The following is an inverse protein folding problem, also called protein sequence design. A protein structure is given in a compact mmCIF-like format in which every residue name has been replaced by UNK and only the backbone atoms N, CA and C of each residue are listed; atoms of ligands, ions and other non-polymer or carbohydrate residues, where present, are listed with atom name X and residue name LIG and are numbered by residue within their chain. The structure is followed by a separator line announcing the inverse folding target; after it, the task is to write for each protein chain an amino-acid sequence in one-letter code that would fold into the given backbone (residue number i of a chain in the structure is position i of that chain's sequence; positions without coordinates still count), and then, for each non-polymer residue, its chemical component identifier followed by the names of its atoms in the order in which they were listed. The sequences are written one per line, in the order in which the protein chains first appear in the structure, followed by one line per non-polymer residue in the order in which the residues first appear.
data_IF_015047983140
#
_entry.id   IF_015047983140
#
_cell.length_a   1.000
_cell.length_b   1.000
_cell.length_c   1.000
_cell.angle_alpha   90.00
_cell.angle_beta   90.00
_cell.angle_gamma   90.00
#
_symmetry.space_group_name_H-M   'P 1'
#
loop_
_entity.id
_entity.type
_entity.pdbx_description
1 polymer ?
#
# COMPACT_ATOMS: atom_id res chain seq x y z
N UNK A 1 4.29 -8.28 14.04
CA UNK A 1 4.34 -8.70 12.32
C UNK A 1 4.14 -7.57 12.06
N UNK A 2 4.88 -6.51 11.02
CA UNK A 2 4.84 -5.39 10.25
C UNK A 2 4.29 -5.85 8.75
N UNK A 3 3.40 -5.40 8.32
CA UNK A 3 2.78 -5.66 6.59
C UNK A 3 2.86 -4.23 5.82
N UNK A 4 3.21 -4.19 4.62
CA UNK A 4 3.38 -3.27 3.52
C UNK A 4 2.50 -3.75 2.23
N UNK A 5 1.27 -3.11 2.26
CA UNK A 5 0.67 -3.27 0.81
C UNK A 5 0.50 -1.69 -0.21
N UNK A 6 -0.02 -2.14 -1.36
CA UNK A 6 0.00 -1.16 -2.07
C UNK A 6 -0.77 -0.46 -1.75
N UNK A 7 -1.39 1.01 -2.56
CA UNK A 7 -2.43 1.92 -2.52
C UNK A 7 -3.27 1.28 -3.64
N UNK A 8 -4.44 2.15 -3.66
CA UNK A 8 -5.37 1.91 -4.72
C UNK A 8 -4.94 2.98 -5.87
N UNK A 9 -5.66 2.49 -6.88
CA UNK A 9 -6.13 3.92 -8.23
C UNK A 9 -7.34 4.57 -8.23
N UNK A 10 -8.28 3.86 -7.67
CA UNK A 10 -9.51 3.93 -7.51
C UNK A 10 -9.98 4.24 -6.11
N UNK A 11 -10.57 5.18 -6.14
CA UNK A 11 -10.76 6.03 -4.64
C UNK A 11 -12.11 5.74 -4.30
N UNK A 12 -12.59 5.61 -2.98
CA UNK A 12 -14.39 5.44 -2.40
C UNK A 12 -13.92 6.76 -1.30
N UNK A 13 -14.96 7.63 -1.63
CA UNK A 13 -14.77 8.90 -0.82
C UNK A 13 -16.72 8.75 -0.05
N UNK A 14 -17.23 8.12 -0.03
CA UNK A 14 -18.96 8.00 0.01
C UNK A 14 -19.19 6.96 0.80
N UNK A 15 -18.94 5.77 0.71
CA UNK A 15 -19.13 4.85 1.81
C UNK A 15 -19.25 5.36 3.08
N UNK A 16 -19.99 5.01 4.13
CA UNK A 16 -19.72 5.17 5.50
C UNK A 16 -19.25 4.54 5.94
N UNK A 17 -18.16 5.06 7.09
CA UNK A 17 -17.13 4.88 7.57
C UNK A 17 -18.11 4.59 8.92
N UNK A 18 -17.41 2.72 9.20
CA UNK A 18 -17.28 1.90 10.66
C UNK A 18 -16.86 2.66 11.79
N UNK A 19 -16.04 3.82 11.11
CA UNK A 19 -15.12 4.22 12.73
C UNK A 19 -15.18 6.13 12.58
N UNK A 20 -15.07 6.60 13.58
CA UNK A 20 -14.98 8.29 13.50
C UNK A 20 -13.85 8.33 13.65
N UNK A 21 -12.69 7.07 14.36
CA UNK A 21 -11.11 7.56 14.45
C UNK A 21 -10.29 7.88 13.05
N UNK A 22 -9.42 8.68 13.44
CA UNK A 22 -8.29 9.25 12.08
C UNK A 22 -7.04 9.40 13.22
N UNK A 23 -6.05 9.45 12.14
CA UNK A 23 -4.77 9.45 12.82
C UNK A 23 -4.30 10.56 11.19
N UNK A 24 -3.23 11.70 11.61
CA UNK A 24 -2.89 12.10 10.83
C UNK A 24 -1.29 11.50 9.73
N UNK A 25 -1.04 11.51 8.82
CA UNK A 25 0.04 11.08 8.04
C UNK A 25 1.73 11.53 8.61
N UNK A 26 2.51 10.78 8.64
CA UNK A 26 3.59 11.38 9.46
C UNK A 26 4.38 12.22 8.41
N UNK A 27 4.53 12.52 7.14
CA UNK A 27 5.10 12.50 6.31
C UNK A 27 4.23 13.74 5.27
N UNK A 28 3.43 14.97 6.03
CA UNK A 28 2.48 16.26 5.56
C UNK A 28 3.32 17.12 4.83
N UNK A 29 5.00 17.27 5.62
CA UNK A 29 5.54 18.66 4.36
C UNK A 29 5.88 17.82 3.56
N UNK A 30 6.68 16.71 3.26
CA UNK A 30 7.20 16.29 2.07
C UNK A 30 6.17 16.09 1.27
N UNK A 31 4.62 15.68 1.25
CA UNK A 31 3.70 15.34 0.78
C UNK A 31 3.34 16.77 0.35
N UNK A 32 3.42 17.85 0.50
CA UNK A 32 2.95 19.10 -0.17
C UNK A 32 4.22 19.59 -0.37
N UNK A 33 5.23 19.39 -0.56
CA UNK A 33 6.31 19.83 -1.60
C UNK A 33 6.45 19.00 -3.29
N UNK A 34 5.89 17.31 -2.75
CA UNK A 34 5.48 17.02 -4.06
C UNK A 34 4.04 17.56 -4.73
N UNK A 35 3.31 18.10 -3.76
CA UNK A 35 1.35 18.06 -4.61
C UNK A 35 2.52 19.67 -5.44
N UNK A 36 2.81 20.17 -4.31
CA UNK A 36 3.42 21.58 -5.22
C UNK A 36 4.18 21.49 -6.52
N UNK A 37 5.54 20.71 -6.53
CA UNK A 37 5.45 20.10 -7.75
C UNK A 37 4.00 19.68 -8.78
N UNK A 38 3.60 18.93 -8.25
CA UNK A 38 2.53 18.80 -9.13
C UNK A 38 1.64 19.43 -9.76
N UNK A 39 1.13 20.42 -9.22
CA UNK A 39 -0.08 21.95 -8.95
C UNK A 39 0.85 22.40 -10.19
N UNK A 40 2.24 23.03 -10.29
CA UNK A 40 2.93 23.48 -12.05
C UNK A 40 2.55 22.55 -12.88
N UNK A 41 2.08 21.64 -12.94
CA UNK A 41 2.13 20.70 -14.58
C UNK A 41 0.83 21.29 -14.74
N UNK A 42 0.65 20.94 -16.42
CA UNK A 42 -1.00 21.44 -16.90
C UNK A 42 -1.49 19.78 -17.24
N UNK A 43 -2.69 19.90 -17.04
CA UNK A 43 -3.17 18.91 -17.35
C UNK A 43 -2.65 17.68 -18.52
N UNK A 44 -2.24 18.45 -19.80
CA UNK A 44 -1.38 17.52 -20.95
C UNK A 44 -0.36 16.92 -20.67
N UNK A 45 0.61 17.87 -19.35
CA UNK A 45 1.81 17.06 -18.67
C UNK A 45 1.55 15.73 -17.80
N UNK A 46 0.36 16.16 -17.37
CA UNK A 46 -0.10 15.03 -16.18
C UNK A 46 -0.89 14.26 -16.93
N UNK A 47 -1.34 13.85 -18.26
CA UNK A 47 -1.92 12.92 -18.88
C UNK A 47 -0.44 12.28 -19.86
N UNK A 48 0.32 12.44 -19.79
CA UNK A 48 1.23 11.98 -20.90
C UNK A 48 2.64 11.73 -19.30
N UNK A 49 2.72 12.17 -18.14
CA UNK A 49 3.32 11.64 -17.17
C UNK A 49 3.02 10.28 -16.42
N UNK A 50 1.77 10.76 -16.11
CA UNK A 50 0.90 9.55 -14.97
C UNK A 50 0.56 8.63 -16.47
N UNK A 51 0.66 8.58 -17.94
CA UNK A 51 -0.02 7.50 -18.73
C UNK A 51 -1.62 7.65 -18.12
N UNK A 52 -2.03 8.37 -18.26
CA UNK A 52 -3.95 8.43 -18.21
C UNK A 52 -4.75 9.03 -19.12
N UNK A 53 -6.00 8.96 -18.87
CA UNK A 53 -6.80 9.53 -19.92
C UNK A 53 -7.18 11.30 -19.42
N UNK A 54 -7.17 11.58 -20.74
CA UNK A 54 -7.52 13.42 -20.44
C UNK A 54 -8.30 13.80 -19.14
N UNK A 55 -9.52 12.91 -19.46
CA UNK A 55 -10.50 12.95 -18.32
C UNK A 55 -10.12 13.11 -16.82
N UNK A 56 -9.19 11.77 -17.15
CA UNK A 56 -8.37 11.79 -15.69
C UNK A 56 -7.62 12.56 -15.25
N UNK A 57 -6.79 12.99 -16.12
CA UNK A 57 -5.50 14.34 -15.97
C UNK A 57 -6.37 15.85 -15.43
N UNK A 58 -7.15 15.90 -15.97
CA UNK A 58 -8.25 16.95 -15.60
C UNK A 58 -9.02 16.75 -14.21
N UNK A 59 -8.81 16.13 -13.63
CA UNK A 59 -9.25 15.48 -12.14
C UNK A 59 -8.28 15.44 -11.60
N UNK A 60 -7.02 14.86 -11.95
CA UNK A 60 -6.11 15.00 -11.21
C UNK A 60 -5.18 16.34 -11.08
N UNK A 61 -5.34 17.12 -11.65
CA UNK A 61 -5.08 18.16 -11.84
C UNK A 61 -6.30 19.39 -10.51
N UNK A 62 -7.01 18.88 -10.75
CA UNK A 62 -7.93 19.78 -9.84
C UNK A 62 -7.90 19.20 -8.26
N UNK A 63 -7.80 17.92 -8.13
CA UNK A 63 -7.09 17.33 -7.05
C UNK A 63 -6.08 18.16 -6.34
N UNK A 64 -4.89 18.23 -7.72
CA UNK A 64 -3.58 18.80 -7.12
C UNK A 64 -3.86 20.36 -6.75
N UNK A 65 -4.88 20.98 -6.95
CA UNK A 65 -4.58 22.30 -6.53
C UNK A 65 -5.73 22.73 -5.75
N UNK A 66 -6.65 21.56 -5.33
CA UNK A 66 -7.51 22.04 -4.10
C UNK A 66 -6.75 20.95 -3.23
N UNK A 67 -5.91 20.49 -3.03
CA UNK A 67 -5.01 19.84 -1.70
C UNK A 67 -4.50 21.17 -0.66
N UNK A 68 -5.45 20.57 0.27
CA UNK A 68 -4.88 22.01 1.74
C UNK A 68 -4.99 21.30 2.82
N UNK A 69 -3.96 21.81 3.85
CA UNK A 69 -3.53 21.30 5.00
C UNK A 69 -4.30 22.43 5.44
N UNK A 70 -4.53 22.16 7.23
CA UNK A 70 -4.57 21.18 7.84
C UNK A 70 -5.81 19.98 7.34
N UNK A 71 -5.60 18.59 7.54
CA UNK A 71 -6.55 17.12 6.83
C UNK A 71 -7.54 17.38 8.55
N UNK A 72 -8.68 17.25 8.02
CA UNK A 72 -9.81 16.82 9.02
C UNK A 72 -10.73 15.81 7.87
N UNK A 73 -11.98 15.57 8.72
CA UNK A 73 -13.30 14.51 8.56
C UNK A 73 -14.09 15.08 7.39
N UNK A 74 -13.83 16.45 7.24
CA UNK A 74 -14.59 17.42 5.83
C UNK A 74 -13.85 17.36 4.40
N UNK A 75 -12.57 17.10 4.89
CA UNK A 75 -11.85 17.18 3.64
C UNK A 75 -11.20 15.74 3.18
N UNK A 76 -10.92 15.52 3.54
CA UNK A 76 -10.22 13.99 4.03
C UNK A 76 -10.28 12.65 4.86
N UNK A 77 -10.08 11.45 4.49
CA UNK A 77 -10.83 9.97 4.65
C UNK A 77 -9.71 9.17 5.13
N UNK A 78 -9.99 8.34 6.22
CA UNK A 78 -8.90 7.16 6.27
C UNK A 78 -8.27 6.50 5.32
N UNK A 79 -7.39 6.28 5.34
CA UNK A 79 -6.29 5.56 3.99
C UNK A 79 -6.89 4.23 3.44
N UNK A 80 -7.32 3.11 4.88
CA UNK A 80 -7.67 2.05 4.23
C UNK A 80 -8.95 1.74 4.15
N UNK A 81 -9.98 2.93 4.43
CA UNK A 81 -11.41 2.73 3.62
C UNK A 81 -11.61 3.69 2.57
N UNK A 82 -10.32 4.29 2.05
CA UNK A 82 -10.43 4.97 0.79
C UNK A 82 -9.86 4.69 -0.02
N UNK A 83 -9.22 3.69 -0.24
CA UNK A 83 -8.53 3.04 -1.37
C UNK A 83 -9.18 1.85 -1.86
N UNK A 84 -9.83 2.28 -2.79
CA UNK A 84 -10.28 0.93 -3.75
C UNK A 84 -10.08 0.13 -4.83
N UNK A 85 -9.94 -0.93 -5.00
CA UNK A 85 -8.76 -2.15 -5.98
C UNK A 85 -9.10 -2.96 -4.90
N UNK A 86 -8.17 -4.10 -5.99
CA UNK A 86 -8.44 -5.76 -5.60
C UNK A 86 -7.92 -6.11 -3.99
N UNK A 87 -6.61 -5.57 -4.48
CA UNK A 87 -5.52 -5.65 -2.60
C UNK A 87 -6.96 -5.37 -1.10
N UNK A 88 -8.12 -3.76 -1.67
CA UNK A 88 -8.70 -3.60 -0.62
C UNK A 88 -10.66 -4.68 -0.21
N UNK A 89 -10.65 -4.83 -1.65
CA UNK A 89 -10.98 -5.84 -1.89
C UNK A 89 -11.27 -7.49 -0.89
N UNK A 90 -9.76 -8.00 -1.14
CA UNK A 90 -9.27 -8.86 -0.61
C UNK A 90 -9.34 -9.26 1.12
N UNK A 91 -8.87 -7.27 1.61
CA UNK A 91 -8.88 -6.82 2.55
C UNK A 91 -10.52 -7.25 3.68
N UNK A 92 -11.37 -6.58 2.80
CA UNK A 92 -12.79 -5.88 3.43
C UNK A 92 -12.58 -5.27 4.20
N UNK A 93 -12.28 -4.28 4.21
CA UNK A 93 -11.52 -3.31 5.70
C UNK A 93 -13.06 -2.82 6.70
N UNK A 94 -14.29 -2.60 5.88
CA UNK A 94 -15.34 -2.18 6.12
C UNK A 94 -16.36 -2.95 7.27
N UNK A 95 -15.81 -4.69 6.67
CA UNK A 95 -16.30 -5.80 7.90
C UNK A 95 -15.50 -5.78 8.81
N UNK A 96 -14.31 -5.21 9.21
CA UNK A 96 -13.51 -5.27 10.23
C UNK A 96 -14.13 -4.87 11.65
N UNK A 97 -14.19 -5.85 12.73
CA UNK A 97 -14.38 -4.98 13.94
C UNK A 97 -13.34 -4.40 14.32
N UNK A 98 -14.01 -3.24 15.44
CA UNK A 98 -13.44 -1.96 15.76
C UNK A 98 -11.78 -2.39 16.56
N UNK A 99 -11.72 -3.68 17.10
CA UNK A 99 -10.31 -4.14 17.82
C UNK A 99 -9.63 -4.26 16.44
N UNK A 100 -10.23 -4.64 15.05
CA UNK A 100 -9.06 -5.33 14.26
C UNK A 100 -8.67 -4.04 13.48
N UNK A 101 -9.73 -3.37 13.61
CA UNK A 101 -8.91 -1.75 12.48
C UNK A 101 -7.92 -1.33 13.34
N UNK A 102 -8.19 -1.37 14.96
CA UNK A 102 -7.40 -0.78 15.97
C UNK A 102 -5.58 -1.86 15.67
N UNK A 103 -5.70 -2.89 15.57
CA UNK A 103 -5.08 -4.02 15.44
C UNK A 103 -4.21 -3.27 13.66
N UNK A 104 -4.71 -3.25 12.92
CA UNK A 104 -4.12 -2.86 11.53
C UNK A 104 -3.81 -1.70 11.93
N UNK A 105 -4.32 -0.71 12.41
CA UNK A 105 -3.24 0.93 12.62
C UNK A 105 -2.00 0.47 13.40
N UNK A 106 -2.11 -0.72 13.74
CA UNK A 106 -0.83 -0.82 14.24
C UNK A 106 0.17 -1.70 13.68
N UNK A 107 -0.27 -2.60 12.48
CA UNK A 107 0.73 -3.73 12.19
C UNK A 107 0.32 -3.43 10.60
N UNK A 108 -0.15 -2.58 9.97
CA UNK A 108 -0.58 -2.38 8.55
C UNK A 108 0.49 -1.02 8.11
N UNK A 109 0.75 -1.03 7.20
CA UNK A 109 1.68 0.23 6.23
C UNK A 109 0.80 -0.16 4.67
N UNK A 110 0.45 1.01 4.34
CA UNK A 110 0.28 1.62 2.80
C UNK A 110 1.24 2.10 2.30
N UNK A 111 2.14 2.28 1.30
CA UNK A 111 3.26 2.93 0.80
C UNK A 111 2.20 3.76 -0.26
N UNK A 112 3.06 5.01 -0.53
CA UNK A 112 2.30 5.88 -1.23
C UNK A 112 3.85 6.59 -2.03
N UNK A 113 2.89 7.09 -3.14
CA UNK A 113 3.84 7.74 -3.82
C UNK A 113 3.66 9.46 -3.48
N UNK A 114 2.89 9.71 -2.76
CA UNK A 114 2.22 11.47 -2.50
C UNK A 114 2.63 11.59 -0.97
N UNK A 115 2.00 10.28 -0.03
CA UNK A 115 2.49 9.83 1.38
C UNK A 115 3.07 9.66 1.88
N UNK A 116 4.37 8.68 1.11
CA UNK A 116 4.96 7.78 1.04
C UNK A 116 4.77 6.83 2.51
N UNK A 117 4.54 6.63 3.07
CA UNK A 117 3.96 4.96 3.79
C UNK A 117 2.69 6.07 4.60
N UNK A 118 1.84 5.60 4.82
CA UNK A 118 0.51 5.22 5.65
C UNK A 118 0.32 4.81 6.80
N UNK A 119 -0.40 4.93 7.72
CA UNK A 119 -1.47 4.19 8.59
C UNK A 119 -2.39 3.71 8.30
N UNK A 120 -3.37 2.58 8.43
CA UNK A 120 -4.78 2.79 8.03
C UNK A 120 -5.54 3.80 8.18
N UNK A 121 -5.88 4.11 9.24
CA UNK A 121 -6.57 5.47 9.83
C UNK A 121 -6.24 6.82 9.86
N UNK A 122 -4.63 7.07 9.06
CA UNK A 122 -3.95 8.38 8.43
C UNK A 122 -5.29 8.51 7.11
N UNK A 123 -5.33 9.87 7.18
CA UNK A 123 -6.11 10.69 6.63
C UNK A 123 -5.82 11.06 5.38
N UNK A 124 -6.17 10.79 4.43
CA UNK A 124 -5.55 11.37 2.66
C UNK A 124 -6.47 12.33 2.09
N UNK A 125 -6.34 12.93 1.63
CA UNK A 125 -7.39 13.84 0.44
C UNK A 125 -7.40 12.84 -1.29
N UNK A 126 -8.11 12.77 -1.81
CA UNK A 126 -7.95 12.10 -3.32
C UNK A 126 -6.81 13.12 -3.96
N UNK A 127 -5.86 11.72 -4.70
CA UNK A 127 -5.02 11.85 -5.39
C UNK A 127 -4.54 11.09 -6.49
N UNK A 128 -3.56 11.13 -7.57
CA UNK A 128 -2.40 10.00 -8.07
C UNK A 128 -2.04 10.32 -8.18
N UNK A 129 -0.81 9.77 -7.86
CA UNK A 129 0.23 9.54 -7.58
C UNK A 129 1.22 8.10 -7.82
N UNK A 130 1.53 7.13 -8.50
CA UNK A 130 1.97 5.89 -8.38
C UNK A 130 3.58 6.29 -8.27
N UNK A 131 4.21 5.65 -7.27
CA UNK A 131 5.54 5.21 -7.26
C UNK A 131 6.35 5.24 -8.23
N UNK A 132 6.41 4.33 -9.15
CA UNK A 132 6.91 4.58 -10.63
C UNK A 132 6.61 6.06 -11.51
N UNK A 133 6.28 6.98 -10.92
CA UNK A 133 5.76 8.61 -12.03
C UNK A 133 7.03 8.82 -11.70
N UNK A 134 7.59 9.03 -12.81
CA UNK A 134 9.00 9.96 -13.01
C UNK A 134 8.46 11.38 -12.82
N UNK A 135 8.70 11.72 -11.82
CA UNK A 135 8.28 13.15 -10.91
C UNK A 135 9.46 13.60 -9.69
N UNK A 136 10.95 14.41 -10.28
CA UNK A 136 12.05 15.18 -9.58
C UNK A 136 11.18 16.24 -8.37
N UNK A 137 11.92 16.13 -7.49
CA UNK A 137 10.99 16.97 -6.24
C UNK A 137 11.99 17.36 -5.26
N UNK A 138 12.78 18.10 -5.00
CA UNK A 138 13.66 19.42 -4.38
C UNK A 138 14.83 18.58 -4.93
N UNK A 139 15.27 18.20 -5.91
CA UNK A 139 16.73 18.25 -6.44
C UNK A 139 16.53 16.47 -6.26
N UNK A 140 15.65 15.96 -6.05
CA UNK A 140 15.65 14.31 -6.14
C UNK A 140 15.64 14.17 -7.87
N UNK A 141 15.65 12.69 -7.76
CA UNK A 141 15.76 12.34 -9.42
C UNK A 141 14.32 12.02 -9.71
N UNK A 142 14.54 11.32 -9.31
CA UNK A 142 12.62 10.44 -8.78
C UNK A 142 11.87 10.51 -7.53
N UNK A 143 10.78 9.97 -7.15
CA UNK A 143 9.65 9.39 -6.18
C UNK A 143 10.42 8.37 -5.55
N UNK A 144 11.09 7.14 -5.97
CA UNK A 144 12.54 6.29 -5.06
C UNK A 144 13.43 7.33 -4.65
N UNK A 145 14.38 7.94 -5.08
CA UNK A 145 15.44 9.18 -4.47
C UNK A 145 15.01 9.34 -3.45
N UNK A 146 13.72 10.52 -3.73
CA UNK A 146 12.87 11.36 -2.43
C UNK A 146 12.80 10.63 -1.67
N UNK A 147 12.03 9.35 -1.58
CA UNK A 147 11.63 8.34 -0.27
C UNK A 147 12.22 7.74 0.39
N UNK A 148 13.67 6.58 -0.18
CA UNK A 148 13.72 5.84 -0.20
C UNK A 148 14.07 5.29 1.71
N UNK A 149 15.54 6.29 1.63
CA UNK A 149 16.04 6.90 3.10
C UNK A 149 14.59 7.03 4.40
N UNK A 150 13.74 8.26 3.88
CA UNK A 150 12.84 8.50 4.57
C UNK A 150 11.90 7.26 5.18
N UNK A 151 11.24 6.75 4.03
CA UNK A 151 10.22 5.20 4.55
C UNK A 151 11.17 4.35 5.15
N UNK A 152 12.11 4.04 4.74
CA UNK A 152 13.27 2.81 5.16
C UNK A 152 13.22 3.16 6.78
N UNK A 153 13.82 4.32 7.05
CA UNK A 153 14.27 4.91 8.41
C UNK A 153 12.91 4.83 9.29
N UNK A 154 11.78 5.27 8.86
CA UNK A 154 10.44 5.43 9.34
C UNK A 154 10.21 3.82 9.93
N UNK A 155 10.40 2.38 8.53
CA UNK A 155 9.68 1.72 9.22
C UNK A 155 11.10 0.99 10.37
N UNK A 156 11.97 1.28 10.22
CA UNK A 156 12.71 1.54 11.23
C UNK A 156 12.83 1.20 12.56
N UNK A 157 12.34 2.56 12.27
CA UNK A 157 11.75 3.42 13.96
C UNK A 157 10.57 2.19 14.76
N UNK A 158 9.67 1.95 13.90
CA UNK A 158 7.90 1.26 13.97
C UNK A 158 8.86 -0.25 14.47
N UNK A 159 9.51 -0.70 13.79
CA UNK A 159 9.96 -2.08 14.11
C UNK A 159 10.31 -2.40 15.45
N UNK A 160 9.50 -3.40 15.95
CA UNK A 160 10.23 -4.24 17.39
C UNK A 160 11.25 -5.48 17.14
N UNK A 161 11.84 -5.27 18.08
CA UNK A 161 12.87 -6.42 18.20
C UNK A 161 12.62 -7.64 17.70
N UNK A 162 12.86 -8.13 16.55
CA UNK A 162 12.49 -10.22 16.17
C UNK A 162 11.00 -9.95 15.20
N UNK A 163 11.09 -8.38 14.61
CA UNK A 163 9.42 -8.47 14.36
C UNK A 163 10.00 -7.98 13.07
N UNK A 164 9.09 -9.31 12.49
CA UNK A 164 9.36 -9.59 10.33
C UNK A 164 8.19 -8.19 9.72
N UNK A 165 9.01 -8.15 8.92
CA UNK A 165 8.06 -7.30 7.92
C UNK A 165 7.66 -8.33 6.55
N UNK A 166 6.28 -8.10 6.24
CA UNK A 166 5.53 -9.37 5.39
C UNK A 166 5.23 -8.05 4.09
N UNK A 167 6.04 -8.11 2.96
CA UNK A 167 5.76 -7.98 1.63
C UNK A 167 4.54 -7.81 1.00
N UNK A 168 3.50 -7.32 0.80
CA UNK A 168 2.46 -7.37 0.08
C UNK A 168 1.95 -6.65 -1.04
N UNK A 169 2.61 -5.70 -0.61
CA UNK A 169 2.49 -4.76 -1.89
C UNK A 169 3.54 -5.25 -3.65
N UNK A 170 3.22 -4.57 -4.49
CA UNK A 170 3.70 -4.97 -5.94
C UNK A 170 5.15 -4.48 -5.58
N UNK A 171 6.46 -4.71 -6.79
CA UNK A 171 7.71 -4.52 -6.52
C UNK A 171 8.13 -2.79 -6.67
N UNK A 172 6.48 -2.43 -7.44
CA UNK A 172 6.92 -0.68 -7.95
C UNK A 172 6.69 0.11 -6.48
N UNK A 173 5.72 -0.42 -5.35
CA UNK A 173 5.89 0.31 -4.10
C UNK A 173 6.74 -0.08 -3.22
N UNK A 174 7.34 -1.24 -3.24
CA UNK A 174 8.26 -1.74 -2.58
C UNK A 174 9.55 -1.60 -2.60
N UNK A 175 9.95 -1.78 -3.93
CA UNK A 175 11.46 -0.97 -4.37
C UNK A 175 11.89 0.46 -3.77
N UNK A 176 10.68 0.86 -3.44
CA UNK A 176 10.94 2.22 -2.36
C UNK A 176 11.68 2.00 -1.30
N UNK A 177 12.24 0.49 -0.92
CA UNK A 177 12.67 0.48 0.58
C UNK A 177 13.88 -0.33 0.47
N UNK A 178 14.78 0.47 0.90
CA UNK A 178 16.44 0.14 0.80
C UNK A 178 16.38 -0.86 1.74
N UNK A 179 16.53 -2.39 1.19
CA UNK A 179 16.81 -3.42 1.98
C UNK A 179 18.01 -3.97 2.62
N UNK A 180 18.81 -2.83 2.17
CA UNK A 180 20.64 -3.15 2.46
C UNK A 180 19.84 -2.68 4.07
N UNK A 181 19.33 -1.56 4.57
CA UNK A 181 19.07 -0.56 5.53
C UNK A 181 18.16 -1.34 6.45
N UNK A 182 17.28 -2.15 5.96
CA UNK A 182 16.23 -2.77 6.83
C UNK A 182 17.08 -3.23 7.80
N UNK A 183 16.39 -2.75 9.26
CA UNK A 183 16.41 -3.83 10.71
C UNK A 183 16.30 -5.17 10.55
N UNK A 184 14.98 -5.96 9.63
CA UNK A 184 14.36 -6.91 9.27
C UNK A 184 14.67 -7.56 8.28
N UNK A 185 14.05 -9.14 8.37
CA UNK A 185 14.11 -9.58 7.48
C UNK A 185 12.87 -9.33 6.76
N UNK A 186 12.74 -9.10 5.36
CA UNK A 186 11.30 -9.02 4.55
C UNK A 186 10.95 -10.13 3.59
N UNK A 187 9.80 -10.54 3.94
CA UNK A 187 9.28 -11.99 3.57
C UNK A 187 7.99 -11.55 2.39
N UNK A 188 8.32 -12.15 1.09
CA UNK A 188 7.20 -11.50 0.51
C UNK A 188 6.61 -12.68 -0.43
N UNK A 189 5.13 -13.06 0.45
CA UNK A 189 4.32 -13.67 0.28
C UNK A 189 4.10 -13.65 -1.82
N UNK A 190 4.21 -15.38 -2.26
CA UNK A 190 3.59 -15.60 -4.11
C UNK A 190 2.61 -15.96 -4.19
N UNK A 191 1.48 -15.35 -4.30
CA UNK A 191 0.18 -16.07 -5.07
C UNK A 191 0.50 -16.71 -6.40
N UNK A 192 0.36 -17.70 -6.60
CA UNK A 192 0.05 -18.57 -7.88
C UNK A 192 -0.97 -19.26 -8.76
N UNK A 193 -2.15 -18.75 -9.16
CA UNK A 193 -2.81 -19.74 -9.96
C UNK A 193 -2.86 -20.82 -10.86
N UNK A 194 -3.24 -22.04 -10.73
CA UNK A 194 -3.14 -23.03 -12.21
C UNK A 194 -3.89 -22.73 -13.41
N UNK A 195 -2.92 -22.19 -14.27
CA UNK A 195 -3.42 -21.90 -15.67
C UNK A 195 -2.80 -22.70 -16.72
N UNK A 196 -3.73 -23.28 -17.40
CA UNK A 196 -3.28 -24.33 -18.86
C UNK A 196 -2.52 -25.27 -18.15
N UNK A 197 -2.37 -25.76 -17.22
CA UNK A 197 -1.81 -27.03 -16.32
C UNK A 197 -0.18 -26.30 -15.92
N UNK A 198 -0.07 -24.99 -15.68
CA UNK A 198 0.84 -23.94 -15.22
C UNK A 198 0.59 -23.45 -14.12
N UNK A 199 1.43 -23.54 -13.09
CA UNK A 199 1.34 -22.09 -12.08
C UNK A 199 1.73 -20.57 -12.42
N UNK A 200 0.96 -19.94 -12.46
CA UNK A 200 1.33 -18.64 -12.94
C UNK A 200 1.09 -17.61 -11.98
N UNK A 201 1.58 -16.16 -11.65
CA UNK A 201 1.08 -15.01 -11.11
C UNK A 201 -0.16 -14.30 -12.25
N UNK A 202 -1.37 -14.35 -12.20
CA UNK A 202 -2.55 -13.53 -12.47
C UNK A 202 -2.48 -12.68 -11.53
N UNK A 203 -2.20 -11.26 -12.14
CA UNK A 203 -1.81 -10.23 -11.76
C UNK A 203 -3.07 -9.37 -10.47
N UNK A 204 -4.57 -9.69 -11.23
CA UNK A 204 -5.63 -9.42 -10.54
C UNK A 204 -5.85 -10.55 -9.59
N UNK A 205 -5.53 -11.76 -9.35
CA UNK A 205 -6.10 -13.02 -8.29
C UNK A 205 -4.65 -12.64 -7.63
N UNK A 206 -3.72 -12.16 -8.16
CA UNK A 206 -2.24 -12.18 -6.95
C UNK A 206 -3.07 -10.88 -5.77
N UNK A 207 -3.25 -9.62 -6.57
CA UNK A 207 -3.40 -8.78 -6.01
C UNK A 207 -4.48 -9.29 -4.77
N UNK A 208 -5.79 -9.32 -4.95
CA UNK A 208 -6.56 -9.91 -4.35
C UNK A 208 -6.06 -10.97 -2.92
N UNK A 209 -5.31 -12.02 -3.42
CA UNK A 209 -4.89 -12.88 -2.41
C UNK A 209 -3.64 -11.97 -1.46
N UNK A 210 -3.58 -10.99 -1.73
CA UNK A 210 -2.26 -9.95 -0.68
C UNK A 210 -2.92 -9.42 0.13
N UNK A 211 -5.01 -8.70 -0.01
CA UNK A 211 -5.80 -8.44 0.72
C UNK A 211 -5.80 -9.19 1.67
N UNK A 212 -6.76 -10.78 0.67
CA UNK A 212 -6.83 -11.56 1.77
C UNK A 212 -5.78 -12.16 2.81
N UNK A 213 -4.50 -12.41 2.28
CA UNK A 213 -3.74 -12.79 3.24
C UNK A 213 -3.27 -11.45 4.69
N UNK A 214 -3.72 -10.29 4.29
CA UNK A 214 -3.39 -9.22 5.37
C UNK A 214 -4.97 -9.34 6.31
N UNK A 215 -5.82 -9.65 5.72
CA UNK A 215 -7.26 -10.26 6.53
C UNK A 215 -6.94 -10.82 7.53
N UNK A 216 -6.48 -12.21 7.04
CA UNK A 216 -5.87 -13.48 7.21
C UNK A 216 -5.10 -13.19 8.47
N UNK A 217 -4.04 -12.12 8.49
CA UNK A 217 -3.23 -12.04 9.43
C UNK A 217 -3.85 -11.19 10.63
N UNK A 218 -4.60 -10.58 10.15
CA UNK A 218 -5.68 -9.62 11.17
C UNK A 218 -6.28 -10.79 12.19
N UNK A 219 -7.63 -11.43 11.54
CA UNK A 219 -8.23 -12.54 12.02
C UNK A 219 -7.88 -13.59 12.94
N UNK A 220 -6.66 -14.03 12.37
CA UNK A 220 -5.68 -15.16 13.31
C UNK A 220 -4.76 -14.44 14.47
N UNK A 221 -4.49 -13.18 13.92
CA UNK A 221 -3.24 -12.55 14.85
C UNK A 221 -2.14 -12.75 14.44
N UNK A 222 -1.88 -13.99 13.43
CA UNK A 222 -0.42 -13.90 13.08
C UNK A 222 0.94 -13.22 13.54
N UNK A 223 1.86 -13.74 13.88
CA UNK A 223 3.30 -13.26 14.11
C UNK A 223 4.55 -13.46 13.50
N UNK A 224 4.48 -14.49 13.10
CA UNK A 224 5.43 -14.80 12.19
C UNK A 224 5.43 -15.49 11.20
N UNK A 225 6.78 -15.76 10.50
CA UNK A 225 6.38 -16.57 9.14
C UNK A 225 5.84 -17.80 8.91
N UNK A 226 6.03 -18.79 9.98
CA UNK A 226 5.33 -20.02 10.03
C UNK A 226 3.82 -19.76 10.06
N UNK A 227 3.42 -19.18 10.95
CA UNK A 227 1.72 -18.94 10.66
C UNK A 227 1.31 -18.35 9.49
N UNK A 228 1.69 -18.07 8.75
CA UNK A 228 1.78 -17.48 7.33
C UNK A 228 1.45 -18.44 6.31
N UNK A 229 2.00 -19.67 6.54
CA UNK A 229 1.91 -20.96 6.24
C UNK A 229 0.54 -21.36 6.23
N UNK A 230 -0.27 -21.28 6.96
CA UNK A 230 -1.57 -21.68 7.58
C UNK A 230 -2.53 -21.30 6.91
N UNK A 231 -2.21 -19.59 5.97
CA UNK A 231 -3.28 -18.95 5.02
C UNK A 231 -3.66 -20.59 3.86
N UNK A 232 -5.21 -19.88 4.07
CA UNK A 232 -6.25 -21.05 3.32
C UNK A 232 -7.44 -20.17 2.93
N UNK A 233 -7.02 -18.57 3.07
CA UNK A 233 -8.35 -18.07 2.24
C UNK A 233 -8.58 -17.80 0.65
N UNK A 234 -9.54 -18.14 0.27
CA UNK A 234 -9.90 -17.48 -1.19
C UNK A 234 -9.12 -18.78 -2.47
N UNK A 235 -9.29 -20.34 -1.57
CA UNK A 235 -8.78 -21.58 -2.07
C UNK A 235 -7.46 -21.27 -2.43
N UNK A 236 -6.37 -20.66 -1.60
CA UNK A 236 -4.78 -20.80 -1.96
C UNK A 236 -4.58 -21.70 -0.51
N UNK A 237 -3.22 -22.46 -0.75
CA UNK A 237 -2.43 -23.34 0.02
C UNK A 237 -1.09 -23.03 -0.18
N UNK A 238 -0.81 -23.15 1.12
CA UNK A 238 1.18 -23.12 1.04
C UNK A 238 1.58 -24.54 -0.01
N UNK A 239 2.38 -23.88 -0.82
CA UNK A 239 3.24 -25.08 -1.47
C UNK A 239 4.43 -25.18 -0.76
N UNK A 240 5.37 -26.23 -0.36
CA UNK A 240 6.32 -26.29 0.54
C UNK A 240 7.85 -26.49 -1.33
N UNK A 241 6.94 -27.29 -2.15
CA UNK A 241 7.91 -27.49 -3.33
C UNK A 241 8.33 -26.33 -3.71
N UNK A 242 7.34 -25.26 -4.12
CA UNK A 242 7.09 -23.99 -4.57
C UNK A 242 8.27 -22.89 -4.30
N UNK A 243 7.96 -23.14 -3.10
CA UNK A 243 8.50 -22.30 -2.08
C UNK A 243 10.04 -22.72 -1.59
N UNK A 244 10.44 -24.09 -2.04
CA UNK A 244 11.91 -24.42 -2.09
C UNK A 244 12.59 -23.43 -3.22
N UNK A 245 11.92 -23.78 -4.25
CA UNK A 245 12.30 -23.46 -5.65
C UNK A 245 12.16 -21.83 -5.73
N UNK A 246 11.81 -21.11 -5.04
CA UNK A 246 11.46 -19.55 -5.01
C UNK A 246 12.62 -19.15 -3.98
N UNK A 247 12.86 -19.72 -3.17
CA UNK A 247 13.10 -19.02 -1.90
C UNK A 247 12.18 -18.00 -1.22
N UNK A 248 10.81 -18.12 -1.35
CA UNK A 248 10.02 -17.09 -1.05
C UNK A 248 8.94 -18.20 -0.35
N UNK A 249 7.82 -17.60 0.26
CA UNK A 249 6.71 -17.89 0.83
C UNK A 249 5.85 -18.15 -0.55
N UNK A 250 5.18 -19.48 -1.29
CA UNK A 250 4.51 -19.55 -2.64
C UNK A 250 3.18 -20.39 -1.55
N UNK A 251 2.13 -19.32 -2.02
CA UNK A 251 0.96 -20.40 -1.97
C UNK A 251 0.06 -20.53 -3.15
N UNK A 252 -0.75 -21.49 -4.04
CA UNK A 252 -0.82 -21.93 -5.09
C UNK A 252 -2.45 -22.42 -4.95
N UNK A 253 -3.22 -21.90 -6.09
CA UNK A 253 -4.52 -22.76 -6.11
C UNK A 253 -4.84 -22.72 -7.62
#
# INVERSE_FOLDING_TARGET
MKIIISPAKSLDFETKLPTSQFSIPDFLKESSLINDSLKKRSPNELKSMMKISEKLADLNWKRNNSFKLPFNKENARPSIFTFNGDVYSGLDAFSLSTEKISRSQDSVRILSGLYGVLRPLDLIQAYRLEMGTKLSVNGSSNLYDFWSEKITKKLNEELKENEILVNLASNEYSSVIDKKSLKTTMISPVFKDLKNGKLKIISFYAKKARGLMVRFILDNGSKTSEDLKSFNYGGYSFSEIESQKQKELVFIR
#
